data_IF_647960292828
#
_entry.id   IF_647960292828
#
_cell.length_a   1.000
_cell.length_b   1.000
_cell.length_c   1.000
_cell.angle_alpha   90.00
_cell.angle_beta   90.00
_cell.angle_gamma   90.00
#
_symmetry.space_group_name_H-M   'P 1'
#
loop_
_entity.id
_entity.type
_entity.pdbx_description
1 polymer ?
#
# COMPACT_ATOMS: atom_id res chain seq x y z
N UNK A 1 26.90 -12.63 0.95
CA UNK A 1 25.73 -12.26 1.76
C UNK A 1 24.87 -11.88 1.28
N UNK A 2 23.42 -12.02 0.79
CA UNK A 2 22.05 -11.01 0.59
C UNK A 2 22.39 -9.85 1.70
N UNK A 3 22.49 -8.92 0.96
CA UNK A 3 22.50 -7.23 2.06
C UNK A 3 20.91 -7.27 2.43
N UNK A 4 21.12 -7.42 4.13
CA UNK A 4 19.77 -7.41 4.90
C UNK A 4 19.39 -6.49 5.57
N UNK A 5 20.09 -5.19 5.37
CA UNK A 5 20.16 -4.13 5.60
C UNK A 5 20.07 -2.83 4.57
N UNK A 6 19.23 -2.01 4.66
CA UNK A 6 19.16 -0.83 3.51
C UNK A 6 18.84 0.32 4.29
N UNK A 7 19.26 1.47 3.52
CA UNK A 7 19.85 2.73 4.19
C UNK A 7 17.94 3.26 4.16
N UNK A 8 17.31 2.94 3.21
CA UNK A 8 16.38 3.67 2.85
C UNK A 8 15.18 2.66 3.11
N UNK A 9 13.43 2.93 3.46
CA UNK A 9 12.22 2.28 2.64
C UNK A 9 12.24 2.22 1.40
N UNK A 10 11.83 0.79 1.38
CA UNK A 10 11.75 0.09 0.07
C UNK A 10 9.98 -0.21 0.08
N UNK A 11 9.39 0.12 -1.56
CA UNK A 11 7.96 -0.29 -1.25
C UNK A 11 8.13 -1.18 -2.41
N UNK A 12 7.44 -1.99 -2.69
CA UNK A 12 6.90 -2.90 -3.50
C UNK A 12 5.61 -2.72 -3.96
N UNK A 13 5.40 -2.59 -5.30
CA UNK A 13 4.63 -2.16 -6.23
C UNK A 13 4.04 -3.53 -7.09
N UNK A 14 2.79 -4.21 -7.03
CA UNK A 14 2.47 -4.89 -7.83
C UNK A 14 2.51 -4.60 -8.96
N UNK A 15 3.15 -4.54 -10.09
CA UNK A 15 3.08 -3.77 -11.78
C UNK A 15 1.73 -4.96 -12.39
N UNK A 16 1.75 -6.20 -12.34
CA UNK A 16 1.17 -7.40 -13.15
C UNK A 16 -0.55 -6.95 -12.84
N UNK A 17 -1.60 -6.75 -13.86
CA UNK A 17 -2.50 -6.79 -13.88
C UNK A 17 -3.45 -8.23 -13.09
N UNK A 18 -2.61 -9.11 -13.01
CA UNK A 18 -3.01 -10.35 -12.11
C UNK A 18 -2.46 -10.26 -10.56
N UNK A 19 -2.24 -9.07 -10.25
CA UNK A 19 -1.30 -8.97 -8.82
C UNK A 19 -2.71 -9.63 -7.92
N UNK A 20 -1.78 -10.56 -7.01
CA UNK A 20 -2.81 -11.21 -5.94
C UNK A 20 -3.65 -10.22 -4.75
N UNK A 21 -4.72 -10.79 -5.25
CA UNK A 21 -6.06 -10.38 -4.28
C UNK A 21 -6.45 -10.98 -3.26
N UNK A 22 -6.66 -10.67 -1.67
CA UNK A 22 -7.06 -11.19 -0.52
C UNK A 22 -8.32 -11.10 -0.85
N UNK A 23 -9.25 -11.79 -0.30
CA UNK A 23 -10.53 -12.01 0.03
C UNK A 23 -10.54 -11.32 1.51
N UNK A 24 -11.59 -10.60 1.51
CA UNK A 24 -12.16 -10.17 3.14
C UNK A 24 -11.88 -11.19 3.74
N UNK A 25 -11.67 -11.14 5.13
CA UNK A 25 -11.37 -11.57 6.05
C UNK A 25 -12.88 -12.48 6.33
N UNK A 26 -12.75 -13.99 6.69
CA UNK A 26 -13.59 -14.98 6.94
C UNK A 26 -15.53 -14.42 7.53
N UNK A 27 -15.70 -13.49 8.67
CA UNK A 27 -16.08 -13.07 9.75
C UNK A 27 -17.17 -12.03 8.50
N UNK A 28 -16.46 -11.16 7.66
CA UNK A 28 -17.19 -9.85 6.92
C UNK A 28 -17.57 -10.82 5.77
N UNK A 29 -17.00 -11.65 5.15
CA UNK A 29 -17.64 -12.23 3.88
C UNK A 29 -18.99 -12.59 4.69
N UNK A 30 -18.90 -13.47 5.66
CA UNK A 30 -20.75 -14.00 6.26
C UNK A 30 -21.34 -13.20 6.03
N UNK A 31 -21.16 -11.94 6.60
CA UNK A 31 -22.29 -10.69 6.85
C UNK A 31 -22.65 -10.18 5.63
N UNK A 32 -21.47 -10.45 4.50
CA UNK A 32 -22.00 -9.47 3.52
C UNK A 32 -23.41 -10.84 2.32
N UNK A 33 -23.47 -9.94 1.68
CA UNK A 33 -24.85 -10.20 0.33
C UNK A 33 -24.22 -11.20 -0.45
N UNK A 34 -24.08 -12.61 -0.40
CA UNK A 34 -23.66 -13.79 -1.32
C UNK A 34 -23.59 -12.75 -2.70
N UNK A 35 -24.46 -11.84 -3.14
CA UNK A 35 -24.18 -11.59 -4.82
C UNK A 35 -23.31 -9.90 -4.55
N UNK A 36 -22.48 -9.82 -3.48
CA UNK A 36 -21.82 -8.36 -3.65
C UNK A 36 -20.24 -8.73 -4.43
N UNK A 37 -19.96 -7.88 -5.15
CA UNK A 37 -19.25 -7.67 -6.02
C UNK A 37 -18.15 -7.32 -5.14
N UNK A 38 -17.73 -6.70 -4.24
CA UNK A 38 -17.09 -6.24 -3.36
C UNK A 38 -16.05 -7.07 -2.24
N UNK A 39 -16.04 -8.81 -2.62
CA UNK A 39 -15.10 -9.21 -1.72
C UNK A 39 -13.70 -9.57 -1.27
N UNK A 40 -13.59 -8.51 -1.90
CA UNK A 40 -11.31 -8.34 -2.21
C UNK A 40 -11.30 -7.59 -1.19
N UNK A 41 -9.99 -7.33 -0.31
CA UNK A 41 -9.82 -6.19 0.13
C UNK A 41 -8.97 -5.43 -0.55
N UNK A 42 -9.01 -4.05 0.28
CA UNK A 42 -8.13 -3.15 -0.38
C UNK A 42 -6.54 -3.10 -0.78
N UNK A 43 -5.73 -3.21 -2.00
CA UNK A 43 -4.53 -3.39 -2.30
C UNK A 43 -3.64 -2.08 -1.99
N UNK A 44 -2.50 -2.16 -2.03
CA UNK A 44 -1.68 -0.91 -2.08
C UNK A 44 -1.76 0.10 -2.72
N UNK A 45 -2.31 -0.13 -3.72
CA UNK A 45 -2.49 0.35 -5.04
C UNK A 45 -3.41 1.15 -4.85
N UNK A 46 -4.70 0.69 -4.43
CA UNK A 46 -5.65 1.43 -4.14
C UNK A 46 -5.68 2.51 -3.52
N UNK A 47 -4.86 2.36 -2.13
CA UNK A 47 -4.80 3.43 -1.49
C UNK A 47 -3.73 4.48 -1.81
N UNK A 48 -2.97 4.29 -3.20
CA UNK A 48 -2.08 5.53 -3.89
C UNK A 48 -3.61 5.89 -4.75
N UNK A 49 -4.57 5.29 -5.16
CA UNK A 49 -5.51 6.04 -5.81
C UNK A 49 -6.68 6.99 -5.18
N UNK A 50 -6.71 6.44 -4.09
CA UNK A 50 -7.71 7.16 -3.10
C UNK A 50 -6.69 8.47 -2.22
N UNK A 51 -5.58 8.91 -2.97
CA UNK A 51 -5.10 10.00 -2.52
C UNK A 51 -6.27 11.13 -2.03
N UNK A 52 -5.55 11.99 -0.85
CA UNK A 52 -6.49 12.97 -0.30
C UNK A 52 -6.70 14.15 -1.50
N UNK A 53 -7.85 15.04 -1.54
CA UNK A 53 -8.23 15.43 -2.72
C UNK A 53 -7.79 17.45 -2.23
N UNK A 54 -6.42 17.13 -2.07
CA UNK A 54 -5.66 18.68 -1.91
C UNK A 54 -4.88 18.74 -2.85
N UNK A 55 -4.82 20.22 -3.72
CA UNK A 55 -3.83 20.57 -4.16
C UNK A 55 -2.85 20.09 -4.10
N UNK A 56 -2.37 20.51 -2.61
CA UNK A 56 -0.50 19.50 -2.82
C UNK A 56 -0.63 18.26 -2.85
N UNK A 57 -1.31 17.29 -2.77
CA UNK A 57 -1.51 16.15 -4.16
C UNK A 57 -1.94 15.65 -4.69
N UNK A 58 -2.15 16.81 -5.56
CA UNK A 58 -1.82 17.15 -7.49
C UNK A 58 -0.15 16.50 -7.77
N UNK A 59 0.36 15.11 -8.08
CA UNK A 59 1.80 14.91 -7.72
C UNK A 59 1.26 13.60 -8.38
N UNK A 60 2.46 13.15 -9.06
CA UNK A 60 2.65 11.47 -9.81
C UNK A 60 2.44 10.34 -8.36
N UNK A 61 1.39 9.56 -8.86
CA UNK A 61 1.71 8.35 -7.89
C UNK A 61 2.52 7.78 -7.01
N UNK A 62 3.83 7.71 -8.23
CA UNK A 62 5.25 7.26 -7.41
C UNK A 62 5.74 7.93 -6.74
N UNK A 63 5.87 9.78 -6.97
CA UNK A 63 6.08 10.54 -5.77
C UNK A 63 5.45 10.44 -4.71
N UNK A 64 4.08 10.07 -4.58
CA UNK A 64 3.51 9.88 -3.33
C UNK A 64 3.97 8.45 -3.10
N UNK A 65 4.12 7.18 -3.25
CA UNK A 65 4.26 6.42 -2.71
C UNK A 65 6.09 6.20 -2.26
N UNK A 66 6.65 7.09 -2.72
CA UNK A 66 8.19 7.90 -2.31
C UNK A 66 8.21 8.24 -1.34
N UNK A 67 7.29 9.47 -1.57
CA UNK A 67 7.14 10.07 -0.34
C UNK A 67 6.54 9.85 1.30
N UNK A 68 5.24 9.65 0.63
CA UNK A 68 4.67 9.14 1.72
C UNK A 68 4.17 7.40 2.27
N UNK A 69 4.12 7.31 3.94
CA UNK A 69 3.65 5.91 4.15
C UNK A 69 1.98 5.71 4.46
N UNK A 70 1.90 4.71 4.29
CA UNK A 70 0.25 4.57 4.44
C UNK A 70 -0.06 4.40 5.62
N UNK A 71 -0.48 4.25 7.01
CA UNK A 71 -0.74 4.20 8.17
C UNK A 71 -2.34 3.35 8.33
N UNK A 72 -2.18 2.30 9.07
CA UNK A 72 -3.84 2.52 9.54
C UNK A 72 -4.39 2.77 10.83
N UNK A 73 -5.67 3.09 9.99
CA UNK A 73 -5.69 4.08 11.78
C UNK A 73 -5.89 3.44 13.06
N UNK A 74 -5.76 2.51 13.14
CA UNK A 74 -5.51 1.93 14.78
C UNK A 74 -4.26 1.84 15.20
N UNK A 75 -3.44 1.87 14.19
CA UNK A 75 -1.87 2.59 14.87
C UNK A 75 -1.81 3.85 14.49
N UNK A 76 -2.44 4.43 15.52
CA UNK A 76 -2.10 5.97 16.14
C UNK A 76 -0.74 6.16 16.55
N UNK A 77 -0.19 7.15 16.17
CA UNK A 77 1.41 7.61 16.44
C UNK A 77 0.80 8.46 17.46
N UNK A 78 1.35 8.28 18.55
CA UNK A 78 0.95 9.30 19.96
C UNK A 78 1.49 10.16 19.96
N UNK A 79 2.47 10.36 19.22
CA UNK A 79 3.00 11.82 18.26
C UNK A 79 4.18 11.75 17.09
N UNK A 80 3.38 12.26 16.40
CA UNK A 80 3.72 11.82 14.38
C UNK A 80 4.96 13.50 14.46
N UNK A 81 6.08 12.83 13.76
CA UNK A 81 6.26 13.74 13.42
C UNK A 81 6.41 14.85 12.01
N UNK A 82 5.21 14.44 11.71
CA UNK A 82 4.55 14.85 9.79
C UNK A 82 3.17 15.13 10.03
N UNK A 83 2.36 15.53 9.78
CA UNK A 83 1.05 15.89 9.64
C UNK A 83 0.24 14.53 9.05
N UNK A 84 -0.42 14.39 9.54
CA UNK A 84 -1.12 13.08 9.41
C UNK A 84 -2.86 13.62 8.77
N UNK A 85 -2.98 12.85 7.32
CA UNK A 85 -3.84 13.12 6.56
C UNK A 85 -4.74 12.03 6.19
N UNK A 86 -5.95 12.46 6.07
CA UNK A 86 -6.96 10.62 5.52
C UNK A 86 -6.50 10.55 4.65
N UNK A 87 -7.15 9.06 3.96
CA UNK A 87 -7.48 8.49 2.45
C UNK A 87 -8.79 9.69 2.21
N UNK A 88 -9.68 9.66 0.82
CA UNK A 88 -10.88 9.79 0.54
C UNK A 88 -11.80 8.90 1.70
N UNK A 89 -11.51 7.88 0.95
CA UNK A 89 -12.63 6.58 0.63
C UNK A 89 -12.14 5.35 1.79
N UNK A 90 -10.78 5.01 1.61
CA UNK A 90 -10.76 4.07 2.48
C UNK A 90 -10.04 4.51 3.91
N UNK A 91 -10.07 3.72 4.56
CA UNK A 91 -9.87 4.09 6.61
C UNK A 91 -8.46 3.99 6.66
N UNK A 92 -7.51 4.32 6.10
CA UNK A 92 -6.38 4.78 6.12
C UNK A 92 -6.40 5.83 6.10
N UNK A 93 -4.62 6.34 6.67
CA UNK A 93 -4.03 7.50 6.76
C UNK A 93 -2.56 7.49 6.08
N UNK A 94 -1.99 8.95 5.68
CA UNK A 94 -0.39 8.96 5.36
C UNK A 94 -0.46 10.01 6.62
N UNK A 95 1.51 10.07 6.39
CA UNK A 95 2.01 10.59 6.77
C UNK A 95 3.09 10.77 5.92
N UNK A 96 4.03 12.29 5.85
CA UNK A 96 4.97 12.21 4.92
C UNK A 96 6.24 11.62 5.85
N UNK A 97 7.41 10.96 4.97
CA UNK A 97 8.13 10.33 5.44
C UNK A 97 9.35 11.07 6.05
N UNK A 98 9.75 11.45 6.86
CA UNK A 98 10.79 12.67 7.93
C UNK A 98 12.45 12.06 7.29
N UNK A 99 12.78 11.24 7.09
CA UNK A 99 13.98 10.96 6.30
C UNK A 99 14.31 11.19 5.07
N UNK A 100 13.97 9.60 4.15
CA UNK A 100 14.77 9.89 2.62
C UNK A 100 13.22 9.25 2.57
N UNK A 101 12.92 9.35 1.15
CA UNK A 101 12.11 8.88 0.03
C UNK A 101 12.27 7.71 -0.21
N UNK A 102 11.32 6.33 -0.26
CA UNK A 102 11.13 5.10 -0.76
C UNK A 102 11.68 4.71 -1.92
N UNK A 103 12.63 3.59 -1.81
CA UNK A 103 13.02 3.32 -3.37
C UNK A 103 11.61 2.40 -3.39
N UNK A 104 11.04 2.70 -4.79
CA UNK A 104 9.95 1.60 -5.67
C UNK A 104 10.60 0.90 -6.48
N UNK A 105 9.80 -0.55 -6.24
CA UNK A 105 10.60 -1.58 -6.74
C UNK A 105 9.23 -2.70 -7.07
N UNK A 106 9.53 -2.79 -8.52
CA UNK A 106 8.27 -3.59 -8.89
C UNK A 106 9.28 -5.18 -8.92
N UNK A 107 8.69 -5.88 -7.81
CA UNK A 107 9.03 -7.44 -7.93
C UNK A 107 9.05 -8.34 -9.00
N UNK A 108 9.95 -8.28 -10.14
CA UNK A 108 9.78 -9.01 -10.96
C UNK A 108 9.29 -10.48 -11.17
N UNK A 109 8.84 -11.56 -10.97
CA UNK A 109 8.35 -12.95 -11.05
C UNK A 109 8.00 -13.52 -12.62
N UNK A 110 9.69 -14.16 -12.37
CA UNK A 110 9.45 -15.04 -13.95
C UNK A 110 8.80 -16.73 -13.35
N UNK A 111 7.93 -17.12 -13.82
CA UNK A 111 7.14 -18.04 -13.34
C UNK A 111 8.07 -19.39 -13.54
N UNK A 112 8.99 -19.43 -14.47
CA UNK A 112 10.16 -20.45 -14.84
C UNK A 112 11.03 -20.70 -14.34
N UNK A 113 11.74 -19.34 -13.81
CA UNK A 113 12.84 -19.58 -12.60
C UNK A 113 12.42 -19.30 -11.63
N UNK A 114 11.80 -19.28 -10.74
CA UNK A 114 11.04 -19.21 -9.44
C UNK A 114 10.22 -20.48 -8.90
N UNK A 115 10.25 -21.20 -10.13
CA UNK A 115 9.53 -22.69 -9.04
C UNK A 115 10.27 -23.02 -8.19
N UNK A 116 11.07 -23.50 -7.68
CA UNK A 116 12.33 -23.50 -6.72
C UNK A 116 11.81 -23.30 -5.07
N UNK A 117 11.17 -22.27 -5.04
CA UNK A 117 10.48 -21.91 -3.96
C UNK A 117 8.75 -22.18 -3.23
N UNK A 118 8.74 -23.20 -4.06
CA UNK A 118 7.39 -24.12 -3.35
C UNK A 118 7.87 -25.90 -3.57
#
# INVERSE_FOLDING_TARGET
MPLTSISRGVVFVPAHSNSCKFLKPYNILKEMDPDDQYIYMSNLADKYFDMPNEPDFDICRADFASEYEILSIRKSVKKPKTPIKRLQTLNFAIKKRCNRSAIIRYPYFNRETDRKLL
#
